data_IF_435664027784
#
_entry.id   IF_435664027784
#
_cell.length_a   1.000
_cell.length_b   1.000
_cell.length_c   1.000
_cell.angle_alpha   90.00
_cell.angle_beta   90.00
_cell.angle_gamma   90.00
#
_symmetry.space_group_name_H-M   'P 1'
#
loop_
_entity.id
_entity.type
_entity.pdbx_description
1 polymer ?
#
# COMPACT_ATOMS: atom_id res chain seq x y z
N UNK A 1 -3.22 7.26 27.76
CA UNK A 1 -4.04 6.76 26.66
C UNK A 1 -3.45 5.99 26.25
N UNK A 2 -4.09 4.56 25.69
CA UNK A 2 -4.18 3.42 25.11
C UNK A 2 -4.50 3.60 23.80
N UNK A 3 -3.81 3.50 22.61
CA UNK A 3 -4.22 3.70 21.05
C UNK A 3 -4.05 2.35 20.65
N UNK A 4 -5.41 1.92 20.16
CA UNK A 4 -5.59 0.67 19.35
C UNK A 4 -5.96 0.61 17.81
N UNK A 5 -5.29 -0.31 16.88
CA UNK A 5 -6.08 -0.21 15.86
C UNK A 5 -6.55 -1.51 15.31
N UNK A 6 -7.79 -1.30 15.39
CA UNK A 6 -8.70 -2.58 15.08
C UNK A 6 -9.09 -2.82 13.98
N UNK A 7 -9.12 -4.57 13.58
CA UNK A 7 -9.33 -4.48 12.44
C UNK A 7 -10.81 -4.83 12.20
N UNK A 8 -10.91 -5.21 10.57
CA UNK A 8 -12.51 -5.19 10.60
C UNK A 8 -12.93 -6.37 11.45
N UNK A 9 -12.33 -7.95 11.39
CA UNK A 9 -12.16 -8.69 12.24
C UNK A 9 -12.84 -8.62 13.76
N UNK A 10 -11.84 -8.15 14.11
CA UNK A 10 -11.46 -7.88 15.65
C UNK A 10 -13.24 -7.17 15.89
N UNK A 11 -13.75 -5.87 15.13
CA UNK A 11 -14.72 -5.35 15.19
C UNK A 11 -15.97 -6.26 14.99
N UNK A 12 -15.86 -7.03 13.94
CA UNK A 12 -16.83 -7.68 13.69
C UNK A 12 -16.94 -8.83 14.85
N UNK A 13 -16.02 -9.09 15.27
CA UNK A 13 -16.46 -10.27 16.76
C UNK A 13 -16.43 -9.11 17.87
N UNK A 14 -16.74 -8.11 17.81
CA UNK A 14 -17.06 -7.20 19.04
C UNK A 14 -18.17 -7.35 19.67
N UNK A 15 -18.48 -7.52 20.80
CA UNK A 15 -19.62 -7.41 21.46
C UNK A 15 -20.48 -6.09 22.20
N UNK A 16 -19.54 -5.43 22.96
CA UNK A 16 -19.22 -4.36 23.17
C UNK A 16 -18.53 -3.31 23.03
N UNK A 17 -18.80 -1.99 23.11
CA UNK A 17 -17.49 -0.87 22.80
C UNK A 17 -17.77 0.19 23.69
N UNK A 18 -16.72 -0.36 24.77
CA UNK A 18 -16.83 0.51 25.91
C UNK A 18 -15.17 1.74 25.26
N UNK A 19 -15.16 1.64 24.66
CA UNK A 19 -14.08 2.84 24.39
C UNK A 19 -14.39 4.24 24.39
N UNK A 20 -13.20 5.29 24.71
CA UNK A 20 -13.71 6.46 25.09
C UNK A 20 -13.77 7.12 23.54
N UNK A 21 -13.35 6.84 22.84
CA UNK A 21 -12.56 7.63 21.26
C UNK A 21 -13.38 6.40 20.38
N UNK A 22 -14.10 6.48 19.51
CA UNK A 22 -13.55 5.75 18.09
C UNK A 22 -13.72 7.11 16.97
N UNK A 23 -12.33 6.42 15.91
CA UNK A 23 -12.25 6.92 14.80
C UNK A 23 -12.16 6.31 13.48
N UNK A 24 -12.93 6.45 13.00
CA UNK A 24 -13.04 5.89 11.60
C UNK A 24 -12.88 7.17 10.87
N UNK A 25 -11.74 6.59 9.64
CA UNK A 25 -10.77 7.34 8.88
C UNK A 25 -11.60 6.91 7.72
N UNK A 26 -10.94 6.37 7.06
CA UNK A 26 -11.52 6.23 5.19
C UNK A 26 -12.01 4.29 5.15
N UNK A 27 -12.96 3.93 4.76
CA UNK A 27 -13.48 2.51 4.19
C UNK A 27 -13.43 2.55 2.45
N UNK A 28 -12.86 1.15 2.41
CA UNK A 28 -12.37 1.11 0.97
C UNK A 28 -12.90 -0.25 1.00
N UNK A 29 -13.07 -0.90 -0.34
CA UNK A 29 -13.44 -2.94 0.01
C UNK A 29 -12.21 -2.75 0.11
N UNK A 30 -12.69 -3.97 0.73
CA UNK A 30 -11.19 -4.90 1.25
C UNK A 30 -11.80 -6.10 1.83
N UNK A 31 -11.30 -7.31 1.92
CA UNK A 31 -11.61 -8.53 2.92
C UNK A 31 -13.21 -9.43 2.56
N UNK A 32 -13.56 -8.84 1.48
CA UNK A 32 -14.63 -9.15 1.42
C UNK A 32 -14.80 -10.68 0.95
N UNK A 33 -13.74 -11.58 0.82
CA UNK A 33 -13.69 -12.54 1.44
C UNK A 33 -14.20 -13.52 2.41
N UNK A 34 -13.86 -12.33 3.44
CA UNK A 34 -14.62 -12.86 4.89
C UNK A 34 -15.94 -12.51 5.21
N UNK A 35 -15.93 -11.20 4.56
CA UNK A 35 -17.18 -10.56 5.27
C UNK A 35 -18.39 -10.51 3.78
N UNK A 36 -18.13 -11.28 2.86
CA UNK A 36 -19.06 -11.54 1.93
C UNK A 36 -19.42 -10.56 0.83
N UNK A 37 -19.72 -9.38 2.00
CA UNK A 37 -19.87 -8.01 1.01
C UNK A 37 -19.23 -6.59 1.67
N UNK A 38 -18.94 -5.66 0.60
CA UNK A 38 -18.41 -4.54 0.90
C UNK A 38 -19.44 -3.83 2.05
N UNK A 39 -20.76 -3.71 1.98
CA UNK A 39 -21.67 -3.70 3.26
C UNK A 39 -21.34 -4.24 4.15
N UNK A 40 -21.58 -5.66 4.51
CA UNK A 40 -20.91 -6.21 5.58
C UNK A 40 -19.79 -5.73 6.20
N UNK A 41 -18.85 -5.74 5.36
CA UNK A 41 -17.34 -4.96 5.92
C UNK A 41 -17.46 -3.99 6.12
N UNK A 42 -18.38 -2.65 5.74
CA UNK A 42 -18.22 -1.93 6.29
C UNK A 42 -19.30 -1.56 7.82
N UNK A 43 -20.26 -2.32 7.57
CA UNK A 43 -20.65 -2.37 8.91
C UNK A 43 -19.98 -2.68 10.24
N UNK A 44 -18.98 -3.71 9.87
CA UNK A 44 -18.12 -3.83 10.67
C UNK A 44 -17.29 -2.95 10.81
N UNK A 45 -16.98 -2.14 10.29
CA UNK A 45 -15.98 -1.03 10.76
C UNK A 45 -16.48 0.12 11.37
N UNK A 46 -17.89 0.59 10.68
CA UNK A 46 -18.15 1.38 11.40
C UNK A 46 -19.05 1.23 13.13
N UNK A 47 -19.01 -0.42 13.76
CA UNK A 47 -19.23 -0.62 15.09
C UNK A 47 -17.91 0.24 15.98
N UNK A 48 -16.63 0.83 15.21
CA UNK A 48 -16.42 1.56 16.24
C UNK A 48 -16.83 3.10 16.66
N UNK A 49 -18.12 3.64 15.66
CA UNK A 49 -18.36 4.28 16.20
C UNK A 49 -19.87 4.65 16.83
N UNK A 50 -19.94 3.08 17.74
CA UNK A 50 -20.48 2.96 19.17
C UNK A 50 -19.72 3.60 20.65
N UNK A 51 -18.61 4.15 20.22
CA UNK A 51 -17.87 4.38 21.17
C UNK A 51 -18.06 5.96 21.86
N UNK A 52 -18.01 6.55 23.07
CA UNK A 52 -18.49 7.68 23.91
C UNK A 52 -18.24 8.77 23.01
N UNK A 53 -17.17 8.99 22.39
CA UNK A 53 -16.93 10.05 21.42
C UNK A 53 -16.49 9.43 19.65
N UNK A 54 -16.80 10.45 18.90
CA UNK A 54 -16.69 9.30 17.25
C UNK A 54 -16.26 10.49 16.56
N UNK A 55 -15.25 10.10 15.69
CA UNK A 55 -14.67 11.42 14.39
C UNK A 55 -14.68 10.29 13.19
N UNK A 56 -15.16 10.92 12.64
CA UNK A 56 -14.93 10.65 10.99
C UNK A 56 -14.25 11.05 9.86
N UNK A 57 -13.77 10.32 8.65
CA UNK A 57 -12.93 11.16 8.07
C UNK A 57 -11.57 12.53 8.04
N UNK A 58 -11.60 12.55 9.67
CA UNK A 58 -10.44 13.51 9.81
C UNK A 58 -8.57 12.66 9.48
N UNK A 59 -8.03 12.93 8.89
CA UNK A 59 -6.56 12.46 8.60
C UNK A 59 -5.85 13.26 9.20
N UNK A 60 -5.72 14.40 9.97
CA UNK A 60 -4.84 15.19 10.36
C UNK A 60 -4.45 14.87 11.55
N UNK A 61 -3.03 13.80 12.26
CA UNK A 61 -2.82 13.25 13.45
C UNK A 61 -2.74 14.51 14.86
N UNK A 62 -2.65 15.71 13.88
CA UNK A 62 -2.54 17.19 15.19
C UNK A 62 -3.74 17.19 15.57
N UNK A 63 -4.83 17.44 14.45
CA UNK A 63 -6.65 17.83 15.01
C UNK A 63 -6.77 16.52 15.94
N UNK A 64 -6.47 15.18 15.35
CA UNK A 64 -7.14 14.34 16.22
C UNK A 64 -6.52 13.88 17.68
N UNK A 65 -5.08 14.49 17.84
CA UNK A 65 -4.55 14.40 18.65
C UNK A 65 -5.50 16.10 20.00
N UNK A 66 -5.68 16.78 19.46
CA UNK A 66 -6.29 17.81 20.04
C UNK A 66 -7.77 17.50 20.21
N UNK A 67 -8.42 16.79 19.69
CA UNK A 67 -9.58 16.68 20.10
C UNK A 67 -9.63 15.56 21.15
N UNK A 68 -8.92 14.49 21.03
CA UNK A 68 -8.76 13.31 21.92
C UNK A 68 -8.24 14.26 23.18
N UNK A 69 -7.55 14.97 23.30
CA UNK A 69 -6.51 15.64 24.35
C UNK A 69 -7.27 17.13 25.00
N UNK A 70 -8.11 17.71 24.07
CA UNK A 70 -8.10 18.91 24.28
C UNK A 70 -6.80 19.62 24.78
N UNK A 71 -5.86 19.29 24.03
CA UNK A 71 -4.47 20.10 24.23
C UNK A 71 -4.10 20.59 22.76
N UNK A 72 -3.34 21.97 22.78
CA UNK A 72 -2.82 21.93 21.65
C UNK A 72 -1.58 21.04 21.34
N UNK A 73 -1.42 20.71 19.94
CA UNK A 73 -0.05 19.47 20.27
C UNK A 73 1.03 20.21 19.53
N UNK A 74 2.39 20.35 20.10
CA UNK A 74 3.38 20.39 19.32
C UNK A 74 3.59 20.09 17.50
N UNK A 75 3.85 21.09 17.16
CA UNK A 75 4.17 20.49 15.66
C UNK A 75 5.20 19.90 15.22
N UNK A 76 5.50 18.29 15.62
CA UNK A 76 7.12 17.90 14.77
C UNK A 76 6.81 17.08 13.84
N UNK A 77 7.75 17.17 13.75
CA UNK A 77 7.91 16.18 12.00
C UNK A 77 7.83 14.75 12.15
N UNK A 78 6.82 14.30 12.11
CA UNK A 78 6.12 12.58 11.66
C UNK A 78 7.06 11.89 10.96
N UNK A 79 7.92 11.21 11.48
CA UNK A 79 8.00 10.17 10.78
C UNK A 79 7.37 9.12 10.02
N UNK A 80 7.79 8.62 8.34
CA UNK A 80 7.03 7.92 7.80
C UNK A 80 6.68 6.71 8.43
N UNK A 81 5.91 5.61 8.26
CA UNK A 81 6.22 4.43 8.50
C UNK A 81 7.09 3.93 7.29
N UNK A 82 7.84 2.25 7.82
CA UNK A 82 8.68 1.85 6.95
C UNK A 82 7.48 1.33 5.90
N UNK A 83 8.15 1.14 4.49
CA UNK A 83 7.47 0.35 3.41
C UNK A 83 5.79 0.89 2.84
N UNK A 84 5.64 2.33 3.34
CA UNK A 84 4.25 3.12 3.09
C UNK A 84 5.14 4.00 2.35
N UNK A 85 4.92 4.17 1.10
CA UNK A 85 5.72 5.21 0.34
C UNK A 85 6.38 5.74 0.70
N UNK A 86 7.74 4.82 1.13
CA UNK A 86 8.91 5.05 1.72
C UNK A 86 9.69 5.50 0.54
N UNK A 87 10.36 7.02 0.83
CA UNK A 87 11.46 7.33 0.05
C UNK A 87 12.42 7.30 0.28
N UNK A 88 13.42 6.17 -0.60
CA UNK A 88 14.50 5.34 -0.23
C UNK A 88 15.60 6.38 -1.27
N UNK A 89 15.55 6.65 -2.05
CA UNK A 89 16.41 8.19 -2.60
C UNK A 89 15.44 9.06 -3.57
N UNK A 90 15.83 9.88 -4.45
CA UNK A 90 15.15 11.03 -5.08
C UNK A 90 14.43 10.17 -6.25
N UNK A 91 15.19 8.96 -6.33
CA UNK A 91 14.58 7.92 -7.51
C UNK A 91 13.58 6.88 -7.15
N UNK A 92 13.74 6.07 -5.93
CA UNK A 92 13.18 5.20 -5.49
C UNK A 92 12.22 5.45 -4.74
N UNK A 93 11.16 4.93 -4.54
CA UNK A 93 9.91 4.57 -3.40
C UNK A 93 9.59 2.76 -3.23
N UNK A 94 9.45 2.98 -1.80
CA UNK A 94 9.26 1.34 -1.71
C UNK A 94 7.84 1.53 -0.86
N UNK A 95 6.86 1.19 -1.83
CA UNK A 95 5.60 1.30 -0.75
C UNK A 95 4.88 0.20 -0.70
N UNK A 96 5.88 -1.25 0.01
CA UNK A 96 5.32 -2.83 0.00
C UNK A 96 4.11 -2.98 0.89
N UNK A 97 3.49 -1.82 1.67
CA UNK A 97 2.74 -1.79 2.24
C UNK A 97 1.17 -1.81 1.52
N UNK A 98 1.66 -1.08 0.22
CA UNK A 98 0.15 -1.55 -0.88
C UNK A 98 -0.66 -2.82 -1.39
N UNK A 99 -1.45 -3.41 -0.40
CA UNK A 99 -1.68 -4.99 -0.79
C UNK A 99 -3.12 -4.81 -1.38
N UNK A 100 -3.61 -3.94 -1.93
CA UNK A 100 -4.85 -4.14 -3.27
C UNK A 100 -4.99 -2.98 -3.26
N UNK A 101 -5.48 -2.59 -5.22
CA UNK A 101 -6.01 -1.68 -6.00
C UNK A 101 -5.77 -0.57 -5.50
N UNK A 102 -6.83 -0.44 -4.55
CA UNK A 102 -6.94 1.02 -4.31
C UNK A 102 -5.37 1.71 -3.65
N UNK A 103 -4.64 0.80 -2.73
CA UNK A 103 -3.74 1.81 -1.96
C UNK A 103 -2.50 2.09 -3.23
N UNK A 104 -2.63 0.83 -4.27
CA UNK A 104 -1.70 0.83 -5.63
C UNK A 104 -1.69 2.39 -6.11
N UNK A 105 -3.24 2.77 -6.90
CA UNK A 105 -3.97 4.10 -7.18
C UNK A 105 -3.85 5.11 -6.74
N UNK A 106 -3.59 5.05 -5.30
CA UNK A 106 -3.12 6.32 -4.71
C UNK A 106 -1.68 6.74 -4.78
N UNK A 107 -1.17 5.35 -4.70
CA UNK A 107 1.05 5.66 -4.74
C UNK A 107 1.06 6.23 -6.13
N UNK A 108 0.34 5.62 -7.31
CA UNK A 108 1.08 5.62 -8.73
C UNK A 108 0.39 7.58 -8.73
N UNK A 109 -1.09 8.18 -8.09
CA UNK A 109 -1.50 9.45 -8.40
C UNK A 109 -0.28 9.99 -7.23
N UNK A 110 0.43 9.89 -6.33
CA UNK A 110 1.20 10.82 -5.38
C UNK A 110 3.05 10.18 -6.50
N UNK A 111 3.07 9.35 -6.86
CA UNK A 111 4.69 9.36 -7.59
C UNK A 111 4.65 10.09 -9.11
N UNK A 112 3.40 10.10 -9.21
CA UNK A 112 2.99 11.18 -10.75
C UNK A 112 3.69 12.26 -10.03
N UNK A 113 3.07 12.92 -8.98
CA UNK A 113 3.17 14.91 -8.19
C UNK A 113 4.98 14.72 -7.89
N UNK A 114 5.31 13.27 -7.49
CA UNK A 114 6.75 13.13 -6.69
C UNK A 114 8.13 13.71 -7.86
N UNK A 115 7.84 12.60 -8.43
CA UNK A 115 8.77 12.25 -9.85
C UNK A 115 8.63 13.42 -10.73
N UNK A 116 7.70 14.01 -10.73
CA UNK A 116 7.01 14.95 -12.43
C UNK A 116 8.03 14.15 -13.20
N UNK A 117 7.91 13.19 -13.97
CA UNK A 117 8.56 12.31 -14.89
C UNK A 117 8.15 11.27 -15.07
N UNK A 118 8.72 10.85 -16.23
CA UNK A 118 8.80 9.16 -16.17
C UNK A 118 9.22 8.09 -15.38
N UNK A 119 8.78 7.27 -15.10
CA UNK A 119 9.04 5.87 -14.15
C UNK A 119 8.23 4.47 -14.08
N UNK A 120 8.81 3.72 -13.33
CA UNK A 120 8.61 2.03 -13.76
C UNK A 120 8.19 1.65 -12.64
N UNK A 121 6.41 1.10 -12.93
CA UNK A 121 5.69 0.58 -11.35
C UNK A 121 6.44 -0.44 -11.34
N UNK A 122 6.76 -1.28 -10.34
CA UNK A 122 6.79 -2.99 -10.10
C UNK A 122 6.15 -3.00 -9.23
N UNK A 123 5.39 -4.15 -9.61
CA UNK A 123 3.87 -4.78 -9.16
C UNK A 123 4.57 -6.32 -9.36
N UNK A 124 3.84 -7.01 -8.00
CA UNK A 124 3.82 -8.34 -7.22
C UNK A 124 2.86 -8.49 -6.47
N UNK A 125 2.94 -10.28 -6.41
CA UNK A 125 1.97 -10.75 -5.06
C UNK A 125 0.86 -12.02 -5.49
N UNK A 126 0.01 -11.91 -4.65
CA UNK A 126 -0.91 -12.52 -4.84
C UNK A 126 -2.35 -12.42 -4.94
N UNK A 127 -2.67 -12.07 -6.48
CA UNK A 127 -4.16 -11.26 -6.83
C UNK A 127 -5.43 -11.76 -5.88
N UNK A 128 -5.16 -12.84 -5.39
CA UNK A 128 -6.32 -13.59 -4.90
C UNK A 128 -7.66 -13.76 -6.21
N UNK A 129 -8.66 -15.08 -6.28
CA UNK A 129 -9.35 -15.02 -7.10
C UNK A 129 -10.75 -13.85 -7.20
N UNK A 130 -10.37 -12.73 -6.00
CA UNK A 130 -11.41 -11.48 -6.48
C UNK A 130 -10.76 -10.64 -7.19
N UNK A 131 -10.01 -10.80 -7.84
CA UNK A 131 -8.93 -9.28 -8.02
C UNK A 131 -8.86 -9.87 -9.69
N UNK A 132 -9.63 -10.48 -10.44
CA UNK A 132 -9.16 -10.97 -11.81
C UNK A 132 -9.76 -9.76 -12.57
N UNK A 133 -10.42 -8.73 -12.00
CA UNK A 133 -10.91 -7.40 -12.97
C UNK A 133 -9.68 -6.87 -13.95
N UNK A 134 -10.23 -6.73 -14.98
CA UNK A 134 -9.26 -5.87 -16.16
C UNK A 134 -9.27 -4.48 -15.44
N UNK A 135 -7.51 -4.39 -15.35
CA UNK A 135 -7.11 -2.99 -14.84
C UNK A 135 -6.38 -2.24 -15.76
N UNK A 136 -6.39 -1.02 -16.16
CA UNK A 136 -5.75 -0.33 -16.75
C UNK A 136 -5.31 0.83 -15.67
N UNK A 137 -3.77 0.78 -15.58
CA UNK A 137 -3.01 1.56 -14.63
C UNK A 137 -2.55 3.16 -15.73
N UNK A 138 -2.60 4.20 -15.36
CA UNK A 138 -2.74 5.15 -16.03
C UNK A 138 -1.40 6.22 -15.30
N UNK A 139 -0.33 6.46 -15.75
CA UNK A 139 0.77 7.49 -15.02
C UNK A 139 1.89 6.60 -15.27
N UNK A 140 2.70 5.27 -15.18
CA UNK A 140 4.06 5.18 -15.03
C UNK A 140 4.44 4.83 -16.60
N UNK A 141 5.45 4.93 -17.13
CA UNK A 141 5.81 4.66 -18.30
C UNK A 141 5.53 3.39 -18.62
N UNK A 142 6.33 2.46 -17.57
CA UNK A 142 6.19 0.75 -17.95
C UNK A 142 5.73 0.26 -16.87
N UNK A 143 5.39 -1.29 -16.90
CA UNK A 143 4.92 -2.19 -15.82
C UNK A 143 4.97 -3.49 -15.62
N UNK A 144 6.54 -3.24 -14.55
CA UNK A 144 7.25 -4.48 -14.16
C UNK A 144 6.46 -5.76 -13.61
N UNK A 145 6.60 -6.99 -13.83
CA UNK A 145 5.66 -7.61 -12.94
C UNK A 145 6.82 -8.64 -12.67
N UNK A 146 6.87 -8.94 -11.82
CA UNK A 146 7.63 -10.91 -10.99
C UNK A 146 6.83 -11.23 -9.87
N UNK A 147 7.27 -12.41 -9.89
CA UNK A 147 7.02 -13.06 -8.49
C UNK A 147 6.02 -14.69 -9.14
N UNK A 148 5.06 -15.40 -8.50
CA UNK A 148 4.90 -16.84 -8.62
C UNK A 148 3.58 -16.29 -9.20
N UNK A 149 3.06 -15.44 -8.94
CA UNK A 149 2.01 -14.66 -9.38
C UNK A 149 2.09 -13.79 -10.93
N UNK A 150 2.99 -13.60 -11.37
CA UNK A 150 3.41 -12.25 -12.52
C UNK A 150 2.41 -13.21 -13.63
N UNK A 151 2.48 -14.40 -14.33
CA UNK A 151 1.30 -14.54 -15.30
C UNK A 151 -0.17 -14.21 -15.06
N UNK A 152 -0.93 -14.19 -13.83
CA UNK A 152 -2.09 -14.11 -13.35
C UNK A 152 -2.48 -12.15 -13.39
N UNK A 153 -1.45 -11.73 -12.58
CA UNK A 153 -1.51 -10.30 -12.52
C UNK A 153 -1.62 -9.73 -14.23
N UNK A 154 -0.26 -10.65 -15.05
CA UNK A 154 -0.20 -9.67 -16.35
C UNK A 154 -1.52 -9.90 -16.91
N UNK A 155 -2.52 -10.29 -16.99
CA UNK A 155 -3.76 -10.86 -17.37
C UNK A 155 -4.75 -10.01 -17.06
N UNK A 156 -4.76 -9.47 -15.64
CA UNK A 156 -5.10 -8.65 -15.42
C UNK A 156 -5.27 -6.96 -15.71
N UNK A 157 -3.68 -6.79 -16.50
CA UNK A 157 -3.40 -5.39 -16.17
C UNK A 157 -3.28 -5.27 -18.30
N UNK A 158 -4.01 -4.17 -18.58
CA UNK A 158 -4.49 -4.12 -19.60
C UNK A 158 -3.36 -3.09 -20.49
N UNK A 159 -2.46 -2.28 -19.88
CA UNK A 159 -1.59 -1.56 -20.32
C UNK A 159 -0.22 -2.52 -21.40
N UNK A 160 -0.16 -1.54 -22.46
CA UNK A 160 0.80 -2.59 -23.37
C UNK A 160 1.97 -2.68 -22.94
N UNK A 161 3.13 -1.26 -22.52
CA UNK A 161 3.97 -1.32 -21.90
C UNK A 161 4.54 -2.46 -20.44
N UNK A 162 4.33 -3.72 -20.70
CA UNK A 162 4.44 -4.11 -19.26
C UNK A 162 5.37 -5.88 -19.91
N UNK A 163 6.43 -5.86 -18.94
CA UNK A 163 7.43 -6.85 -18.75
C UNK A 163 7.20 -7.59 -17.45
N UNK A 164 7.36 -9.09 -17.99
CA UNK A 164 7.48 -10.02 -16.81
C UNK A 164 8.20 -10.46 -16.52
N UNK A 165 8.99 -10.61 -15.42
CA UNK A 165 10.32 -10.66 -14.96
C UNK A 165 9.84 -12.17 -13.99
N UNK A 166 11.06 -13.25 -13.96
CA UNK A 166 10.84 -14.66 -12.89
C UNK A 166 11.17 -13.86 -11.68
N UNK A 167 12.19 -13.17 -11.43
CA UNK A 167 12.47 -12.80 -10.04
C UNK A 167 13.04 -11.08 -10.34
N UNK A 168 12.68 -10.43 -8.90
CA UNK A 168 13.39 -9.56 -8.49
C UNK A 168 14.49 -8.52 -9.24
N UNK A 169 15.54 -9.68 -8.77
CA UNK A 169 16.73 -9.74 -9.23
C UNK A 169 17.07 -9.36 -10.92
N UNK A 170 16.21 -10.52 -11.59
CA UNK A 170 16.33 -10.23 -12.88
C UNK A 170 15.62 -9.01 -13.58
N UNK A 171 14.68 -8.71 -12.87
CA UNK A 171 13.83 -7.26 -13.18
C UNK A 171 14.93 -6.01 -12.62
N UNK A 172 15.41 -6.21 -11.65
CA UNK A 172 16.44 -4.66 -11.56
C UNK A 172 18.14 -4.88 -12.11
N UNK A 173 18.61 -6.12 -12.68
CA UNK A 173 19.63 -6.46 -13.64
C UNK A 173 18.78 -5.63 -14.99
N UNK A 174 17.61 -6.04 -15.44
CA UNK A 174 17.30 -5.12 -16.73
C UNK A 174 17.05 -4.09 -16.74
N UNK A 175 16.98 -3.53 -15.31
CA UNK A 175 16.84 -1.94 -15.00
C UNK A 175 18.40 -1.50 -15.70
N UNK A 176 19.31 -1.91 -14.81
CA UNK A 176 20.63 -1.65 -14.65
C UNK A 176 21.33 -1.57 -16.35
N UNK A 177 21.19 -2.85 -16.67
CA UNK A 177 21.82 -3.16 -17.76
C UNK A 177 21.58 -2.61 -19.38
N UNK A 178 20.43 -1.87 -19.07
CA UNK A 178 19.61 -1.07 -20.15
C UNK A 178 19.63 0.27 -19.98
N UNK A 179 20.91 0.76 -18.71
CA UNK A 179 21.13 1.83 -18.30
C UNK A 179 19.81 2.85 -18.06
N UNK A 180 18.43 2.15 -17.70
CA UNK A 180 17.20 2.86 -17.67
C UNK A 180 17.68 3.56 -16.01
N UNK A 181 17.94 4.47 -16.28
CA UNK A 181 18.27 6.20 -15.43
C UNK A 181 16.42 6.71 -15.07
N UNK A 182 15.15 6.00 -14.98
CA UNK A 182 14.18 6.20 -14.52
C UNK A 182 13.90 6.13 -13.14
N UNK A 183 13.17 6.56 -13.09
CA UNK A 183 12.35 6.97 -11.00
C UNK A 183 11.46 5.08 -11.00
N UNK A 184 11.79 4.82 -9.89
CA UNK A 184 10.92 3.41 -9.55
C UNK A 184 10.27 3.92 -8.52
N UNK A 185 8.49 3.38 -8.39
CA UNK A 185 7.92 3.16 -7.84
C UNK A 185 7.50 1.38 -7.72
N UNK A 186 8.15 0.87 -6.20
CA UNK A 186 8.00 -0.56 -5.95
C UNK A 186 6.12 -0.12 -5.06
N UNK A 187 5.15 -0.68 -5.84
CA UNK A 187 3.89 -0.81 -5.41
C UNK A 187 2.93 -2.01 -5.93
N UNK A 188 3.08 -2.70 -5.25
CA UNK A 188 2.70 -4.10 -5.06
C UNK A 188 1.44 -4.37 -6.00
N UNK A 189 0.82 -3.55 -5.19
CA UNK A 189 -0.91 -3.68 -5.28
C UNK A 189 -1.66 -5.15 -4.85
N UNK A 190 -1.19 -5.90 -4.44
CA UNK A 190 -1.28 -7.14 -4.02
C UNK A 190 -1.09 -7.64 -2.49
N UNK A 191 -1.63 -8.55 -1.91
CA UNK A 191 -1.29 -9.43 -0.59
C UNK A 191 -0.01 -10.13 -1.19
N UNK A 192 0.95 -10.33 0.10
CA UNK A 192 1.95 -10.90 -0.56
C UNK A 192 2.21 -12.39 -0.91
N UNK A 193 1.34 -12.62 -1.00
CA UNK A 193 0.60 -14.53 -1.12
C UNK A 193 1.88 -15.53 -0.59
N UNK A 194 2.57 -16.51 -1.41
CA UNK A 194 3.38 -17.14 -1.36
C UNK A 194 4.67 -16.73 -1.44
N UNK A 195 5.35 -15.72 -1.82
CA UNK A 195 6.34 -15.17 -2.54
C UNK A 195 7.33 -14.67 -1.22
N UNK A 196 6.61 -14.01 -0.10
CA UNK A 196 6.94 -13.25 1.13
C UNK A 196 5.60 -13.61 2.12
N UNK A 197 6.76 -14.38 3.43
CA UNK A 197 5.72 -14.14 4.68
C UNK A 197 4.81 -12.31 4.81
N UNK A 198 4.89 -11.65 4.90
CA UNK A 198 4.03 -10.07 4.73
C UNK A 198 5.22 -9.17 4.13
N UNK A 199 4.26 -7.89 4.17
CA UNK A 199 4.57 -6.55 3.30
C UNK A 199 6.11 -6.12 4.11
N UNK A 200 6.61 -6.57 5.21
CA UNK A 200 7.58 -5.97 5.80
C UNK A 200 8.94 -6.83 4.90
N UNK A 201 8.92 -8.06 4.96
CA UNK A 201 9.62 -9.31 4.54
C UNK A 201 9.96 -8.82 2.74
N UNK A 202 9.06 -8.75 2.17
CA UNK A 202 9.10 -7.94 0.66
C UNK A 202 9.43 -6.43 0.73
N UNK A 203 9.30 -6.09 1.43
CA UNK A 203 9.82 -4.57 1.75
C UNK A 203 11.14 -4.45 1.71
N UNK A 204 11.73 -4.98 3.21
CA UNK A 204 13.15 -5.27 3.40
C UNK A 204 13.72 -5.48 2.16
N UNK A 205 13.12 -7.22 1.69
CA UNK A 205 13.70 -7.50 -0.03
C UNK A 205 13.82 -6.69 -0.75
N UNK A 206 13.34 -5.93 -1.14
CA UNK A 206 13.54 -4.65 -2.36
C UNK A 206 14.26 -3.81 -2.07
N UNK A 207 14.27 -3.52 -0.83
CA UNK A 207 15.23 -2.60 -0.44
C UNK A 207 16.93 -2.97 -0.60
N UNK A 208 17.09 -4.12 0.10
CA UNK A 208 18.51 -4.50 -0.21
C UNK A 208 19.02 -5.35 -1.63
N UNK A 209 17.77 -5.19 -2.45
CA UNK A 209 17.90 -5.70 -3.94
C UNK A 209 18.41 -4.59 -4.53
N UNK A 210 17.52 -3.24 -4.38
CA UNK A 210 17.63 -1.92 -5.20
C UNK A 210 19.11 -1.30 -4.51
N UNK A 211 19.58 -1.53 -3.38
CA UNK A 211 20.72 -1.30 -3.03
C UNK A 211 21.58 -2.20 -3.71
N UNK A 212 21.64 -3.05 -4.36
CA UNK A 212 23.02 -3.90 -5.23
C UNK A 212 22.67 -3.84 -6.59
N UNK A 213 21.61 -3.41 -6.72
CA UNK A 213 21.49 -3.17 -8.63
C UNK A 213 21.53 -2.38 -8.94
N UNK A 214 21.15 -0.94 -8.05
CA UNK A 214 20.85 -0.11 -8.56
C UNK A 214 21.86 1.10 -8.47
N UNK A 215 22.99 0.93 -7.63
CA UNK A 215 24.04 1.53 -7.34
C UNK A 215 23.59 2.56 -7.05
N UNK A 216 22.62 3.41 -6.03
CA UNK A 216 22.01 4.54 -5.75
C UNK A 216 22.34 4.55 -4.20
N UNK A 217 23.50 5.38 -3.98
CA UNK A 217 23.33 5.86 -2.17
C UNK A 217 22.52 6.16 -1.41
N UNK A 218 21.99 5.79 -0.81
CA UNK A 218 20.75 6.02 0.03
C UNK A 218 21.45 6.10 1.73
#
# INVERSE_FOLDING_TARGET
YSILELSSFQLDKMKSNDLDFGILLNIQSDHIDYHGSFKSYKFAKEKILSAKNTITDEMDPFKLFQWITNKQPERIQLKSLPFRFELMSKKIINDSKSTNFHSLSYAIKKAKKIFNSEYILIICGDPKKENYKEILIDGPKEVFIFGKHSREINRCIKNTNKIIFESLEDLLNHIRQNNINQNVLFSPGYPSGKDFSNFMDRGKYFNSQAKKYLNENF
#
